data_IF_010233880143
#
_entry.id   IF_010233880143
#
_cell.length_a   1.000
_cell.length_b   1.000
_cell.length_c   1.000
_cell.angle_alpha   90.00
_cell.angle_beta   90.00
_cell.angle_gamma   90.00
#
_symmetry.space_group_name_H-M   'P 1'
#
loop_
_entity.id
_entity.type
_entity.pdbx_description
1 polymer ?
#
# COMPACT_ATOMS: atom_id res chain seq x y z
N UNK A 1 8.63 15.15 20.53
CA UNK A 1 8.36 14.14 20.62
C UNK A 1 6.59 13.89 20.51
N UNK A 2 6.08 13.41 19.70
CA UNK A 2 4.29 13.25 19.49
C UNK A 2 4.18 11.98 20.43
N UNK A 3 3.69 11.82 21.60
CA UNK A 3 3.06 10.59 21.93
C UNK A 3 1.84 10.31 21.12
N UNK A 4 1.76 9.50 20.49
CA UNK A 4 0.99 8.72 20.21
C UNK A 4 0.08 8.44 21.87
N UNK A 5 -1.17 9.36 22.25
CA UNK A 5 -1.66 8.48 23.34
C UNK A 5 -2.20 7.50 22.96
N UNK A 6 -2.05 6.75 24.23
CA UNK A 6 -2.31 4.99 23.89
C UNK A 6 -3.56 4.90 23.58
N UNK A 7 -3.50 4.27 22.32
CA UNK A 7 -4.87 3.68 21.69
C UNK A 7 -5.11 2.69 21.90
N UNK A 8 -5.80 2.02 22.25
CA UNK A 8 -6.62 0.55 22.66
C UNK A 8 -6.49 0.05 21.12
N UNK A 9 -5.49 -1.43 21.50
CA UNK A 9 -5.53 -2.20 20.45
C UNK A 9 -7.04 -2.62 19.62
N UNK A 10 -7.73 -2.54 21.17
CA UNK A 10 -9.54 -2.88 19.86
C UNK A 10 -9.89 -2.09 19.25
N UNK A 11 -9.75 -0.46 19.53
CA UNK A 11 -9.98 0.61 18.70
C UNK A 11 -9.53 0.34 17.56
N UNK A 12 -8.33 0.02 17.49
CA UNK A 12 -7.54 -0.06 16.09
C UNK A 12 -7.30 -1.01 15.44
N UNK A 13 -7.60 -2.19 15.75
CA UNK A 13 -8.10 -3.73 15.18
C UNK A 13 -9.56 -3.08 14.55
N UNK A 14 -10.44 -2.35 14.90
CA UNK A 14 -11.98 -2.17 14.59
C UNK A 14 -11.69 -1.34 13.38
N UNK A 15 -11.00 -0.06 13.12
CA UNK A 15 -10.68 0.67 12.51
C UNK A 15 -9.81 -0.09 10.98
N UNK A 16 -9.25 -0.97 11.35
CA UNK A 16 -8.44 -2.19 10.17
C UNK A 16 -9.54 -2.40 9.45
N UNK A 17 -10.38 -3.39 10.59
CA UNK A 17 -11.71 -4.49 10.30
C UNK A 17 -12.67 -3.55 8.94
N UNK A 18 -13.03 -2.11 9.62
CA UNK A 18 -13.74 -1.00 8.68
C UNK A 18 -12.82 -0.52 7.31
N UNK A 19 -12.28 -0.47 7.23
CA UNK A 19 -10.81 -0.55 6.14
C UNK A 19 -10.57 -1.15 5.37
N UNK A 20 -10.35 -2.63 5.62
CA UNK A 20 -10.52 -3.94 5.05
C UNK A 20 -12.37 -4.26 4.24
N UNK A 21 -13.28 -4.12 5.08
CA UNK A 21 -14.81 -3.85 4.10
C UNK A 21 -14.92 -3.37 2.92
N UNK A 22 -14.69 -1.33 3.34
CA UNK A 22 -14.48 -0.45 2.34
C UNK A 22 -13.37 -1.30 1.10
N UNK A 23 -12.24 -1.34 1.74
CA UNK A 23 -11.18 -2.01 0.25
C UNK A 23 -11.39 -3.08 -0.17
N UNK A 24 -12.63 -4.48 -0.11
CA UNK A 24 -12.69 -5.56 -0.22
C UNK A 24 -13.84 -5.30 -0.72
N UNK A 25 -15.03 -4.21 -0.24
CA UNK A 25 -16.50 -3.85 -1.28
C UNK A 25 -15.71 -3.57 -2.62
N UNK A 26 -14.98 -2.54 -2.77
CA UNK A 26 -14.37 -1.65 -4.13
C UNK A 26 -13.90 -2.64 -4.88
N UNK A 27 -13.15 -3.76 -4.48
CA UNK A 27 -12.17 -4.82 -5.24
C UNK A 27 -13.19 -6.20 -5.93
N UNK A 28 -14.40 -6.21 -5.00
CA UNK A 28 -15.11 -7.14 -5.46
C UNK A 28 -16.59 -6.30 -6.35
N UNK A 29 -16.58 -5.23 -6.17
CA UNK A 29 -18.06 -4.57 -7.01
C UNK A 29 -17.37 -3.95 -8.07
N UNK A 30 -16.56 -2.77 -7.42
CA UNK A 30 -15.78 -2.26 -8.68
C UNK A 30 -14.98 -2.87 -9.96
N UNK A 31 -14.04 -3.40 -9.31
CA UNK A 31 -12.86 -4.82 -9.84
C UNK A 31 -13.63 -5.82 -10.39
N UNK A 32 -14.47 -6.50 -9.86
CA UNK A 32 -15.00 -8.11 -9.98
C UNK A 32 -13.98 -8.85 -10.05
N UNK A 33 -12.74 -8.61 -9.00
CA UNK A 33 -11.67 -9.41 -9.32
C UNK A 33 -11.15 -10.00 -7.80
N UNK A 34 -11.94 -11.53 -8.14
CA UNK A 34 -11.63 -12.16 -6.40
C UNK A 34 -10.39 -12.15 -5.72
N UNK A 35 -9.34 -12.63 -6.65
CA UNK A 35 -7.85 -12.84 -6.57
C UNK A 35 -7.16 -11.58 -5.72
N UNK A 36 -7.64 -10.27 -6.11
CA UNK A 36 -7.49 -9.28 -4.97
C UNK A 36 -7.82 -9.26 -3.65
N UNK A 37 -9.31 -10.15 -3.23
CA UNK A 37 -9.65 -10.05 -2.29
C UNK A 37 -8.92 -10.91 -1.27
N UNK A 38 -8.58 -11.89 -1.79
CA UNK A 38 -7.89 -12.83 -1.10
C UNK A 38 -6.68 -12.25 -0.49
N UNK A 39 -5.90 -11.81 -1.69
CA UNK A 39 -4.27 -10.96 -1.08
C UNK A 39 -4.40 -9.68 -0.82
N UNK A 40 -5.25 -8.76 -0.36
CA UNK A 40 -6.19 -7.95 0.90
C UNK A 40 -5.97 -8.95 1.97
N UNK A 41 -6.47 -9.79 2.07
CA UNK A 41 -7.45 -10.45 3.34
C UNK A 41 -5.71 -11.10 4.18
N UNK A 42 -4.77 -11.50 3.27
CA UNK A 42 -3.64 -12.12 4.07
C UNK A 42 -2.55 -10.73 4.54
N UNK A 43 -2.76 -9.50 3.56
CA UNK A 43 -2.18 -8.50 4.51
C UNK A 43 -3.03 -7.63 5.47
N UNK A 44 -4.46 -7.97 5.94
CA UNK A 44 -4.74 -7.11 6.56
C UNK A 44 -4.45 -8.28 7.91
N UNK A 45 -4.72 -9.75 7.81
CA UNK A 45 -4.14 -10.67 8.80
C UNK A 45 -2.73 -10.27 9.02
N UNK A 46 -1.70 -9.95 8.95
CA UNK A 46 -0.58 -9.65 8.73
C UNK A 46 -0.29 -7.91 9.17
N UNK A 47 -1.53 -7.36 9.18
CA UNK A 47 -1.00 -6.09 9.39
C UNK A 47 -1.96 -5.84 11.39
N UNK A 48 -2.93 -7.01 11.42
CA UNK A 48 -3.74 -7.89 12.68
C UNK A 48 -2.02 -7.51 13.78
N UNK A 49 -1.27 -8.30 12.96
CA UNK A 49 -0.12 -9.18 13.80
C UNK A 49 0.85 -7.71 14.08
N UNK A 50 1.11 -7.11 13.33
CA UNK A 50 1.82 -5.65 13.09
C UNK A 50 1.19 -4.41 14.46
N UNK A 51 -0.33 -4.51 14.51
CA UNK A 51 -0.91 -4.05 15.62
C UNK A 51 -0.64 -4.73 17.22
N UNK A 52 -1.09 -5.73 17.31
CA UNK A 52 -0.99 -6.42 18.20
C UNK A 52 0.61 -6.73 18.73
N UNK A 53 1.35 -6.49 17.86
CA UNK A 53 2.60 -6.89 18.59
C UNK A 53 3.56 -5.14 18.42
N UNK A 54 2.55 -4.19 18.56
CA UNK A 54 3.08 -2.90 18.20
C UNK A 54 4.18 -2.27 19.19
N UNK A 55 4.38 -2.58 20.12
CA UNK A 55 4.53 -2.26 21.47
C UNK A 55 6.13 -2.77 20.96
N UNK A 56 6.91 -4.08 20.49
CA UNK A 56 7.62 -4.67 20.37
C UNK A 56 8.62 -4.32 18.84
N UNK A 57 7.51 -4.05 17.72
CA UNK A 57 7.71 -3.97 16.10
C UNK A 57 8.11 -2.80 15.80
N UNK A 58 7.12 -1.34 16.57
CA UNK A 58 7.34 0.00 16.32
C UNK A 58 8.17 0.81 16.83
N UNK A 59 8.86 1.20 16.36
CA UNK A 59 10.01 2.46 17.66
C UNK A 59 9.55 3.47 17.37
N UNK A 60 8.48 4.09 16.16
CA UNK A 60 8.46 5.49 16.27
C UNK A 60 7.44 5.44 15.26
N UNK A 61 6.40 6.16 15.64
CA UNK A 61 5.11 6.62 14.65
C UNK A 61 5.95 8.86 14.79
N UNK A 62 5.45 8.82 13.55
CA UNK A 62 5.28 10.29 13.66
C UNK A 62 3.92 10.90 13.01
N UNK A 63 3.67 12.18 13.47
CA UNK A 63 2.09 12.30 13.09
C UNK A 63 2.59 13.80 12.71
N UNK A 64 1.70 14.31 11.48
CA UNK A 64 2.58 15.63 10.85
C UNK A 64 1.12 16.12 9.66
N UNK A 65 0.05 17.06 10.57
CA UNK A 65 -0.79 17.15 9.92
C UNK A 65 -1.83 15.96 9.34
N UNK A 66 -1.62 16.26 8.22
CA UNK A 66 -2.82 15.33 8.22
C UNK A 66 -2.20 13.77 7.35
N UNK A 67 -0.88 13.62 7.81
CA UNK A 67 -0.30 12.22 7.47
C UNK A 67 0.69 11.83 8.55
N UNK A 68 0.92 10.38 8.84
CA UNK A 68 1.96 10.01 9.55
C UNK A 68 2.75 8.82 8.93
N UNK A 69 3.80 8.81 9.62
CA UNK A 69 5.24 7.66 8.93
C UNK A 69 5.13 6.82 10.32
N UNK A 70 5.50 5.74 10.26
CA UNK A 70 6.01 4.16 11.05
C UNK A 70 7.15 3.84 10.44
N UNK A 71 8.00 3.59 11.83
CA UNK A 71 9.46 3.29 11.83
C UNK A 71 8.91 1.82 12.18
N UNK A 72 9.07 0.45 11.49
CA UNK A 72 8.76 -1.25 12.27
C UNK A 72 10.59 -1.61 12.33
N UNK A 73 10.50 -2.10 13.06
CA UNK A 73 12.15 -2.82 13.15
C UNK A 73 11.43 -3.94 12.15
N UNK A 74 12.59 -4.05 11.42
CA UNK A 74 12.82 -5.63 10.26
C UNK A 74 13.15 -6.85 11.44
N UNK A 75 12.40 -7.42 11.34
CA UNK A 75 12.30 -8.78 11.43
C UNK A 75 14.01 -9.51 10.89
N UNK A 76 14.71 -10.20 11.75
CA UNK A 76 16.45 -10.54 11.40
C UNK A 76 16.16 -11.97 11.13
N UNK A 77 14.66 -12.65 11.11
CA UNK A 77 14.72 -13.79 10.73
C UNK A 77 15.16 -14.07 8.94
N UNK A 78 15.89 -14.72 8.99
CA UNK A 78 16.08 -15.27 7.91
C UNK A 78 17.09 -14.53 6.32
N UNK A 79 18.48 -14.45 7.42
CA UNK A 79 19.34 -13.84 6.39
C UNK A 79 19.58 -15.56 6.00
N UNK A 80 19.49 -15.85 5.03
CA UNK A 80 20.52 -16.46 4.39
C UNK A 80 21.90 -16.28 3.94
N UNK A 81 22.48 -16.92 4.62
CA UNK A 81 24.48 -16.36 4.50
C UNK A 81 24.37 -16.43 2.97
N UNK A 82 24.45 -15.93 2.17
CA UNK A 82 25.03 -15.63 0.90
C UNK A 82 26.18 -15.58 0.77
N UNK A 83 26.84 -16.36 1.55
CA UNK A 83 28.64 -15.76 1.65
C UNK A 83 29.13 -16.44 0.27
N UNK A 84 28.83 -16.87 -0.37
CA UNK A 84 28.93 -17.32 -2.13
C UNK A 84 28.79 -16.39 -3.06
N UNK A 85 28.03 -15.63 -3.11
CA UNK A 85 27.92 -14.57 -4.36
C UNK A 85 28.22 -13.29 -4.16
N UNK A 86 28.77 -13.11 -3.40
CA UNK A 86 29.45 -10.93 -3.37
C UNK A 86 28.52 -10.01 -3.44
N UNK A 87 27.06 -10.02 -3.29
CA UNK A 87 26.47 -9.13 -2.97
C UNK A 87 25.69 -9.02 -1.90
N UNK A 88 26.33 -8.13 -1.43
CA UNK A 88 25.43 -7.76 0.26
C UNK A 88 23.94 -7.39 -0.31
N UNK A 89 23.39 -7.98 0.14
CA UNK A 89 21.79 -7.25 0.25
C UNK A 89 22.08 -6.63 0.97
N UNK A 90 21.52 -5.33 1.04
CA UNK A 90 21.46 -4.38 2.41
C UNK A 90 19.98 -4.52 2.58
N UNK A 91 19.91 -5.29 3.72
CA UNK A 91 18.84 -5.04 5.25
C UNK A 91 18.66 -4.33 5.57
N UNK A 92 17.59 -3.56 5.62
CA UNK A 92 17.30 -2.46 6.27
C UNK A 92 17.40 -2.99 7.89
N UNK A 93 17.49 -2.09 8.98
CA UNK A 93 17.20 -2.23 10.28
C UNK A 93 15.78 -1.95 10.54
N UNK A 94 15.19 -0.90 9.75
CA UNK A 94 13.60 -0.85 9.56
C UNK A 94 12.80 -0.55 8.38
N UNK A 95 11.86 -0.95 8.09
CA UNK A 95 10.88 -0.58 7.06
C UNK A 95 10.47 0.97 7.72
N UNK A 96 10.33 1.69 6.45
CA UNK A 96 9.01 2.85 6.80
C UNK A 96 8.01 2.83 6.05
N UNK A 97 6.76 2.83 6.88
CA UNK A 97 5.61 3.22 6.12
C UNK A 97 5.33 4.63 6.25
N UNK A 98 4.78 5.14 5.18
CA UNK A 98 3.95 6.19 5.07
C UNK A 98 2.80 6.12 4.62
N UNK A 99 1.72 7.15 5.14
CA UNK A 99 0.47 7.41 4.64
C UNK A 99 -0.24 8.84 4.80
N UNK A 100 -0.95 9.13 4.21
CA UNK A 100 -1.64 10.66 3.82
C UNK A 100 -2.79 10.19 2.89
N UNK A 101 -3.85 11.61 3.10
CA UNK A 101 -4.62 11.74 1.63
C UNK A 101 -3.73 11.70 0.35
N UNK A 102 -2.59 11.78 -0.11
CA UNK A 102 -2.32 11.81 -1.65
C UNK A 102 -1.39 10.41 -1.72
N UNK A 103 -1.28 9.46 -0.94
CA UNK A 103 -0.71 8.40 -1.12
C UNK A 103 0.07 7.36 0.06
N UNK A 104 0.17 6.44 -0.16
CA UNK A 104 0.66 5.46 0.93
C UNK A 104 1.48 4.28 0.87
N UNK A 105 2.83 4.26 1.34
CA UNK A 105 4.14 3.63 0.77
C UNK A 105 5.06 2.62 1.56
N UNK A 106 5.08 1.65 1.30
CA UNK A 106 6.25 1.17 2.73
C UNK A 106 7.48 0.69 1.94
N UNK A 107 8.47 1.03 2.42
CA UNK A 107 10.07 0.39 2.28
C UNK A 107 9.95 -1.08 2.70
N UNK A 108 8.83 -1.86 2.80
CA UNK A 108 9.42 -3.53 2.97
C UNK A 108 9.07 -4.28 1.82
N UNK A 109 10.06 -5.26 1.71
CA UNK A 109 10.03 -5.83 0.44
C UNK A 109 9.00 -6.38 -0.39
N UNK A 110 7.73 -6.67 0.56
CA UNK A 110 6.11 -6.70 0.22
C UNK A 110 5.96 -5.61 -0.77
N UNK A 111 5.88 -4.47 -0.29
CA UNK A 111 5.44 -3.07 -1.11
C UNK A 111 5.82 -2.83 -1.85
N UNK A 112 7.62 -2.82 -2.00
CA UNK A 112 8.51 -3.23 -3.20
C UNK A 112 8.76 -3.68 -4.28
N UNK A 113 7.92 -5.27 -4.23
CA UNK A 113 7.29 -6.34 -4.91
C UNK A 113 6.54 -6.01 -5.43
N UNK A 114 5.03 -5.47 -4.97
CA UNK A 114 3.92 -5.10 -5.26
C UNK A 114 4.09 -3.66 -6.23
N UNK A 115 4.32 -2.89 -5.64
CA UNK A 115 4.53 -1.59 -6.72
C UNK A 115 5.43 -1.88 -8.02
N UNK A 116 6.56 -2.73 -8.01
CA UNK A 116 7.05 -3.25 -9.25
C UNK A 116 6.91 -4.44 -10.01
N UNK A 117 5.33 -5.03 -9.57
CA UNK A 117 4.55 -6.31 -10.29
C UNK A 117 3.68 -5.46 -10.65
N UNK A 118 2.84 -4.43 -10.26
CA UNK A 118 1.88 -3.85 -10.97
C UNK A 118 2.20 -2.95 -11.37
N UNK A 119 3.12 -1.57 -11.12
CA UNK A 119 4.28 -1.12 -12.40
C UNK A 119 4.40 -1.82 -14.01
N UNK A 120 4.73 -3.07 -13.80
CA UNK A 120 5.19 -4.02 -15.24
C UNK A 120 3.71 -4.25 -15.57
N UNK A 121 2.68 -4.35 -15.03
CA UNK A 121 1.50 -4.82 -15.46
C UNK A 121 0.44 -3.59 -16.05
N UNK A 122 0.81 -2.37 -15.22
CA UNK A 122 0.16 -1.08 -16.12
C UNK A 122 1.16 -0.70 -17.79
N UNK A 123 2.70 -0.69 -17.24
CA UNK A 123 3.55 -0.50 -18.15
C UNK A 123 2.99 -1.62 -20.05
N UNK A 124 2.47 -2.25 -19.38
CA UNK A 124 1.51 -3.71 -20.25
C UNK A 124 0.51 -2.83 -20.91
N UNK A 125 -0.60 -2.70 -20.06
CA UNK A 125 -1.61 -1.97 -20.49
C UNK A 125 -1.17 -0.65 -21.11
N UNK A 126 -0.32 0.20 -21.12
CA UNK A 126 -0.35 0.83 -21.93
C UNK A 126 0.31 1.00 -23.46
N UNK A 127 0.87 0.27 -23.59
CA UNK A 127 1.66 -0.32 -24.42
C UNK A 127 0.83 -0.75 -25.52
N UNK A 128 -0.52 -1.45 -25.45
CA UNK A 128 -1.80 -2.09 -25.49
C UNK A 128 -2.57 -1.17 -26.30
N UNK A 129 -2.63 0.12 -25.18
CA UNK A 129 -3.95 0.89 -25.66
C UNK A 129 -3.34 2.35 -25.53
N UNK A 130 -2.44 2.42 -25.37
CA UNK A 130 -2.33 4.30 -25.33
C UNK A 130 -0.68 4.11 -25.26
N UNK A 131 0.13 3.66 -26.39
CA UNK A 131 1.56 3.77 -26.71
C UNK A 131 1.92 5.02 -26.05
N UNK A 132 1.14 6.25 -26.95
CA UNK A 132 2.11 7.84 -26.55
C UNK A 132 2.16 8.28 -24.78
N UNK A 133 1.16 8.01 -24.25
CA UNK A 133 1.03 7.64 -22.81
C UNK A 133 2.76 6.89 -21.92
N UNK A 134 2.75 5.95 -22.51
CA UNK A 134 4.00 4.79 -22.22
C UNK A 134 4.58 5.62 -22.21
N UNK A 135 5.58 6.50 -22.98
CA UNK A 135 6.54 7.26 -22.88
C UNK A 135 7.08 7.60 -21.62
N UNK A 136 5.50 9.01 -21.46
CA UNK A 136 5.91 9.48 -20.19
C UNK A 136 6.15 8.50 -18.70
N UNK A 137 5.48 7.24 -19.02
CA UNK A 137 5.38 6.31 -17.35
C UNK A 137 6.66 5.67 -17.68
N UNK A 138 7.48 5.34 -18.59
CA UNK A 138 8.90 5.18 -18.16
C UNK A 138 9.62 5.77 -17.41
N UNK A 139 9.45 6.59 -17.37
CA UNK A 139 10.47 7.58 -15.90
C UNK A 139 9.36 7.92 -14.96
N UNK A 140 8.39 7.43 -14.80
CA UNK A 140 7.40 7.91 -13.74
C UNK A 140 7.04 6.42 -12.90
N UNK A 141 7.25 6.27 -11.35
CA UNK A 141 6.72 4.91 -11.23
C UNK A 141 5.48 5.23 -10.28
N UNK A 142 4.90 5.09 -10.85
CA UNK A 142 3.35 5.92 -10.27
C UNK A 142 2.91 4.89 -9.09
N UNK A 143 3.22 3.64 -9.24
CA UNK A 143 2.65 2.63 -8.60
C UNK A 143 3.29 2.56 -6.92
N UNK A 144 4.00 3.05 -6.75
CA UNK A 144 4.68 3.37 -5.41
C UNK A 144 4.01 3.98 -4.22
N UNK A 145 3.35 4.74 -5.24
CA UNK A 145 2.80 6.06 -4.70
C UNK A 145 1.36 5.17 -3.65
N UNK A 146 0.89 4.28 -3.91
CA UNK A 146 -0.39 3.51 -3.98
C UNK A 146 0.15 2.23 -3.38
N UNK A 147 0.58 1.85 -2.33
CA UNK A 147 0.97 0.28 -2.00
C UNK A 147 0.43 0.44 -0.67
N UNK A 148 -0.51 -1.31 -0.76
CA UNK A 148 -1.22 -1.71 0.19
C UNK A 148 -0.04 -2.96 0.72
N UNK A 149 0.42 -3.06 1.75
CA UNK A 149 1.25 -4.11 2.63
C UNK A 149 0.83 -3.86 4.19
N UNK A 150 0.96 -4.69 4.60
CA UNK A 150 0.77 -4.76 6.38
C UNK A 150 1.22 -3.66 7.28
N UNK A 151 2.01 -2.98 6.81
CA UNK A 151 2.84 -1.69 7.38
C UNK A 151 1.46 -0.51 6.89
N UNK A 152 1.57 -0.42 5.74
CA UNK A 152 0.79 0.78 5.40
C UNK A 152 -0.59 0.24 6.29
N UNK A 153 -1.19 -0.53 5.93
CA UNK A 153 -2.55 -1.10 6.64
C UNK A 153 -2.72 -0.63 8.18
N UNK A 154 -1.61 -1.10 9.29
CA UNK A 154 -1.58 -0.91 10.07
C UNK A 154 -1.50 0.59 10.73
N UNK A 155 -0.55 1.78 9.60
CA UNK A 155 -0.14 2.77 9.76
C UNK A 155 -1.61 3.64 9.19
N UNK A 156 -1.93 2.90 8.22
CA UNK A 156 -3.59 3.83 7.71
C UNK A 156 -4.82 3.46 8.89
N UNK A 157 -4.64 2.38 9.36
CA UNK A 157 -6.38 2.27 10.09
C UNK A 157 -5.54 3.24 11.44
N UNK A 158 -4.15 3.07 12.47
CA UNK A 158 -4.07 3.99 13.33
C UNK A 158 -4.18 5.48 13.05
N UNK A 159 -4.47 6.04 11.77
CA UNK A 159 -4.77 7.44 11.57
C UNK A 159 -5.85 7.60 11.51
N UNK A 160 -6.42 6.53 10.81
CA UNK A 160 -8.22 6.40 11.28
C UNK A 160 -8.67 6.86 12.68
N UNK A 161 -8.22 5.56 13.76
CA UNK A 161 -8.81 5.79 14.46
C UNK A 161 -8.24 7.07 15.68
N UNK A 162 -7.13 7.66 15.22
CA UNK A 162 -6.42 9.23 15.70
C UNK A 162 -7.58 9.98 15.27
N UNK A 163 -8.23 9.84 14.24
CA UNK A 163 -8.99 10.94 13.31
C UNK A 163 -8.06 11.79 12.46
N UNK A 164 -6.79 11.47 12.05
CA UNK A 164 -5.69 11.87 11.96
C UNK A 164 -6.17 11.93 10.16
N UNK A 165 -6.56 11.20 9.94
CA UNK A 165 -7.52 10.65 8.35
C UNK A 165 -9.07 9.95 8.59
N UNK A 166 -9.84 10.77 7.36
CA UNK A 166 -11.31 10.07 7.33
C UNK A 166 -11.93 9.82 6.52
N UNK A 167 -12.75 8.68 6.23
CA UNK A 167 -13.18 7.77 4.86
C UNK A 167 -13.96 8.61 4.38
N UNK A 168 -14.26 10.01 4.79
CA UNK A 168 -15.43 10.73 4.46
C UNK A 168 -14.50 11.51 3.31
N UNK A 169 -13.29 12.08 3.84
CA UNK A 169 -12.51 12.65 2.90
C UNK A 169 -12.39 11.90 1.34
N UNK A 170 -12.77 12.36 0.42
CA UNK A 170 -12.82 11.95 -0.97
C UNK A 170 -11.50 11.43 -1.68
N UNK A 171 -10.00 13.20 -1.38
CA UNK A 171 -8.94 12.99 -1.18
C UNK A 171 -8.34 11.15 -1.08
N UNK A 172 -8.84 11.05 0.13
CA UNK A 172 -8.08 10.05 0.70
C UNK A 172 -8.62 8.46 0.58
N UNK A 173 -10.29 8.62 0.08
CA UNK A 173 -11.00 7.57 -0.87
C UNK A 173 -10.07 7.02 -2.42
N UNK A 174 -9.85 8.06 -2.85
CA UNK A 174 -9.14 8.25 -4.09
C UNK A 174 -8.13 7.08 -4.08
N UNK A 175 -6.93 7.83 -2.68
CA UNK A 175 -5.59 7.32 -2.41
C UNK A 175 -6.18 5.63 -2.19
N UNK A 176 -7.24 5.27 -1.68
CA UNK A 176 -7.54 4.32 -0.79
C UNK A 176 -7.88 3.11 -2.40
N UNK A 177 -8.78 3.29 -3.19
CA UNK A 177 -9.05 3.01 -4.58
C UNK A 177 -7.47 2.68 -5.62
N UNK A 178 -6.70 4.05 -5.71
CA UNK A 178 -5.29 3.38 -6.29
C UNK A 178 -4.60 2.75 -5.86
N UNK A 179 -4.59 2.95 -4.42
CA UNK A 179 -4.08 1.42 -3.43
C UNK A 179 -4.49 0.20 -4.18
N UNK A 180 -5.73 0.08 -4.28
CA UNK A 180 -6.52 -1.25 -4.47
C UNK A 180 -6.33 -1.50 -5.48
N UNK A 181 -6.45 -0.98 -6.58
CA UNK A 181 -6.02 -0.75 -8.12
C UNK A 181 -4.48 -1.72 -8.45
N UNK A 182 -3.58 -0.82 -7.73
CA UNK A 182 -2.14 -1.40 -7.97
C UNK A 182 -2.11 -2.67 -7.04
N UNK A 183 -2.92 -3.01 -6.00
CA UNK A 183 -2.60 -4.44 -5.57
C UNK A 183 -3.50 -5.51 -6.71
N UNK A 184 -4.78 -4.88 -7.46
CA UNK A 184 -5.42 -5.97 -8.34
C UNK A 184 -4.38 -5.93 -9.07
N UNK A 185 -3.48 -4.64 -9.62
CA UNK A 185 -2.48 -5.18 -10.95
C UNK A 185 -1.26 -6.16 -10.75
N UNK A 186 -0.75 -5.80 -9.82
CA UNK A 186 0.05 -7.42 -9.21
C UNK A 186 -0.31 -8.29 -9.08
N UNK A 187 -2.00 -8.54 -8.65
CA UNK A 187 -2.30 -10.03 -9.04
C UNK A 187 -2.66 -10.40 -10.65
N UNK A 188 -2.42 -9.11 -11.24
CA UNK A 188 -2.91 -9.74 -12.38
C UNK A 188 -4.11 -9.01 -13.62
N UNK A 189 -4.58 -8.59 -12.74
CA UNK A 189 -5.75 -7.41 -12.90
C UNK A 189 -5.79 -7.17 -14.56
N UNK A 190 -4.58 -6.92 -15.15
CA UNK A 190 -4.52 -5.97 -16.41
C UNK A 190 -4.61 -7.26 -17.65
N UNK A 191 -5.38 -8.10 -17.19
CA UNK A 191 -5.13 -9.50 -17.82
C UNK A 191 -7.02 -9.38 -18.22
N UNK A 192 -7.62 -8.62 -17.93
CA UNK A 192 -9.04 -9.35 -17.75
C UNK A 192 -9.58 -8.43 -18.54
N UNK A 193 -9.44 -7.30 -18.77
CA UNK A 193 -10.40 -6.20 -19.79
C UNK A 193 -10.21 -4.82 -19.97
N UNK A 194 -10.82 -4.12 -21.04
CA UNK A 194 -10.57 -2.93 -21.04
C UNK A 194 -11.06 -1.78 -20.33
N UNK A 195 -12.42 -2.25 -19.59
CA UNK A 195 -12.94 -1.63 -18.56
C UNK A 195 -12.00 -0.98 -17.21
N UNK A 196 -10.83 -2.22 -16.57
CA UNK A 196 -9.12 -2.22 -16.04
C UNK A 196 -8.82 -0.93 -16.49
N UNK A 197 -8.50 -0.76 -18.21
CA UNK A 197 -7.60 0.47 -18.93
C UNK A 197 -7.92 2.01 -18.07
N UNK A 198 -9.14 1.80 -18.32
CA UNK A 198 -10.26 3.36 -18.22
C UNK A 198 -9.85 3.80 -16.62
N UNK A 199 -10.07 3.09 -15.57
CA UNK A 199 -9.46 3.05 -13.93
C UNK A 199 -8.33 3.23 -13.89
N UNK A 200 -7.28 2.85 -14.75
CA UNK A 200 -5.59 2.48 -14.37
C UNK A 200 -4.96 3.98 -14.87
N UNK A 201 -6.48 4.43 -15.91
CA UNK A 201 -5.51 5.78 -16.67
C UNK A 201 -5.53 6.67 -16.00
N UNK A 202 -7.24 6.99 -15.50
CA UNK A 202 -7.72 7.72 -14.27
C UNK A 202 -6.55 7.84 -12.93
N UNK A 203 -5.84 7.04 -12.67
CA UNK A 203 -5.24 6.84 -11.34
C UNK A 203 -3.30 7.26 -12.14
N UNK A 204 -3.38 6.88 -13.00
CA UNK A 204 -2.28 7.68 -13.97
C UNK A 204 -2.04 8.99 -13.88
N UNK A 205 -3.51 9.55 -14.78
CA UNK A 205 -3.95 11.09 -14.70
C UNK A 205 -3.78 11.60 -13.17
N UNK A 206 -4.32 11.38 -11.68
CA UNK A 206 -3.95 11.81 -10.85
C UNK A 206 -2.49 11.46 -10.23
N UNK A 207 -1.90 10.58 -10.95
CA UNK A 207 -0.39 10.50 -10.03
C UNK A 207 0.66 11.21 -10.93
N UNK A 208 0.32 11.82 -11.95
CA UNK A 208 1.24 12.63 -12.60
C UNK A 208 0.85 14.19 -12.44
N UNK A 209 2.09 15.00 -12.00
CA UNK A 209 1.51 15.97 -11.75
C UNK A 209 1.89 16.52 -13.09
N UNK A 210 1.34 17.28 -13.81
CA UNK A 210 1.03 17.66 -15.46
C UNK A 210 2.60 19.31 -15.37
#
# INVERSE_FOLDING_TARGET
MSNVGYIDSTVWLSKLRELESYLKDFISRELRFPRGVESLSKRVLGASEVILTFEDKVEVVVLRGNWGMMFVKASQKGGMDLTSTGLKGFQPSFYVARVGPYGMKCSCEDSVMTSSKAEKALLTLFRRHDPEMLYKLYNTFVTAKYVICKHTLALTSLLLALGVLDLSNEVFRKTLRNSALTLALREGLSQISEDTFFKVNEMVREAMPY
#
